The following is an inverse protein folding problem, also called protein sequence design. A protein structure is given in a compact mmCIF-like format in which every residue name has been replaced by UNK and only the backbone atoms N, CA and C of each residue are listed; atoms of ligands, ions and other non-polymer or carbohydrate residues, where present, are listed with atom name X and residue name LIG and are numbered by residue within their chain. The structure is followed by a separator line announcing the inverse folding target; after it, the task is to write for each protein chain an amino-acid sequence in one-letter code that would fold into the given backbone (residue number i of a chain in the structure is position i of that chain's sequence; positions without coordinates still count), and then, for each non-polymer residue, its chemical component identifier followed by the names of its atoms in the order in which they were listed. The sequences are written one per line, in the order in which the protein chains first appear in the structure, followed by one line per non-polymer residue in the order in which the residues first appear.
data_IF_887142014300
#
_entry.id   IF_887142014300
#
_cell.length_a   1.000
_cell.length_b   1.000
_cell.length_c   1.000
_cell.angle_alpha   90.00
_cell.angle_beta   90.00
_cell.angle_gamma   90.00
#
_symmetry.space_group_name_H-M   'P 1'
#
loop_
_entity.id
_entity.type
_entity.pdbx_description
1 polymer ?
#
# COMPACT_ATOMS: atom_id res chain seq x y z
N UNK A 1 10.48 -8.76 7.45
CA UNK A 1 10.96 -9.49 5.51
C UNK A 1 12.04 -9.63 5.69
N UNK A 2 12.39 -10.82 5.06
CA UNK A 2 13.98 -10.73 5.11
C UNK A 2 14.26 -10.52 3.96
N UNK A 3 15.69 -9.63 3.73
CA UNK A 3 16.18 -9.37 2.47
C UNK A 3 17.25 -10.38 2.17
N UNK A 4 15.89 -10.60 0.33
CA UNK A 4 17.20 -12.13 -0.15
C UNK A 4 18.45 -11.33 -0.46
N UNK A 5 19.34 -11.52 -0.11
CA UNK A 5 20.68 -11.32 -0.67
C UNK A 5 20.46 -11.89 -2.44
N UNK A 6 20.41 -10.92 -3.22
CA UNK A 6 20.48 -11.01 -4.75
C UNK A 6 21.76 -11.37 -5.24
N UNK A 7 21.85 -12.69 -5.83
CA UNK A 7 23.49 -13.05 -6.55
C UNK A 7 23.14 -12.02 -7.44
N UNK A 8 25.35 -11.62 -7.46
CA UNK A 8 25.50 -10.49 -8.72
C UNK A 8 24.92 -10.81 -10.31
N UNK A 9 24.38 -11.93 -10.31
CA UNK A 9 24.60 -12.61 -11.63
C UNK A 9 22.96 -12.10 -12.48
N UNK A 10 22.10 -12.33 -10.74
CA UNK A 10 20.63 -11.65 -10.93
C UNK A 10 20.65 -10.23 -11.12
N UNK A 11 21.43 -9.72 -10.56
CA UNK A 11 21.29 -8.24 -10.38
C UNK A 11 21.09 -7.57 -12.03
N UNK A 12 22.50 -8.23 -12.84
CA UNK A 12 22.89 -8.35 -14.15
C UNK A 12 21.42 -8.53 -15.17
N UNK A 13 20.69 -9.69 -14.55
CA UNK A 13 19.61 -9.87 -15.30
C UNK A 13 18.06 -9.06 -15.52
N UNK A 14 18.72 -8.54 -14.06
CA UNK A 14 17.44 -7.15 -14.12
C UNK A 14 17.66 -5.83 -14.43
N UNK A 15 19.09 -5.62 -14.33
CA UNK A 15 19.54 -4.49 -15.02
C UNK A 15 19.67 -4.77 -16.60
N UNK A 16 19.76 -5.42 -17.21
CA UNK A 16 19.82 -6.05 -18.90
C UNK A 16 18.26 -5.79 -18.99
N UNK A 17 17.42 -6.46 -18.30
CA UNK A 17 16.26 -6.74 -18.32
C UNK A 17 15.21 -5.42 -18.47
N UNK A 18 15.38 -4.35 -17.37
CA UNK A 18 15.18 -3.24 -17.25
C UNK A 18 15.20 -2.48 -18.90
N UNK A 19 16.48 -2.53 -18.90
CA UNK A 19 17.13 -1.49 -20.19
C UNK A 19 16.80 -2.31 -21.56
N UNK A 20 16.27 -3.65 -21.90
CA UNK A 20 15.71 -3.79 -22.84
C UNK A 20 14.33 -3.58 -22.78
N UNK A 21 13.69 -3.45 -22.29
CA UNK A 21 11.85 -3.47 -21.42
C UNK A 21 12.19 -1.75 -21.97
N UNK A 22 13.33 -0.36 -21.25
CA UNK A 22 12.95 0.77 -22.09
C UNK A 22 13.37 1.30 -23.39
N UNK A 23 14.13 0.53 -23.84
CA UNK A 23 14.97 0.56 -25.66
C UNK A 23 13.97 0.05 -26.45
N UNK A 24 12.98 -1.25 -26.16
CA UNK A 24 12.10 -1.59 -26.76
C UNK A 24 10.44 -0.46 -27.07
N UNK A 25 10.55 0.24 -25.28
CA UNK A 25 9.60 1.09 -25.49
C UNK A 25 9.98 2.13 -26.59
N UNK A 26 8.40 2.46 -27.85
CA UNK A 26 8.62 3.29 -28.91
C UNK A 26 7.65 4.81 -28.08
N UNK A 27 8.35 5.43 -27.54
CA UNK A 27 8.44 7.11 -27.19
C UNK A 27 8.07 7.94 -27.96
N UNK A 28 8.59 7.65 -29.30
CA UNK A 28 8.19 8.49 -30.57
C UNK A 28 6.38 8.58 -30.71
N UNK A 29 5.52 7.11 -30.25
CA UNK A 29 4.09 6.86 -30.43
C UNK A 29 3.25 8.00 -29.15
N UNK A 30 2.43 8.98 -29.82
CA UNK A 30 2.10 9.74 -29.41
C UNK A 30 1.00 8.84 -27.95
N UNK A 31 0.31 7.89 -28.30
CA UNK A 31 -0.33 6.86 -28.08
C UNK A 31 0.71 6.71 -26.16
N UNK A 32 1.65 6.08 -26.92
CA UNK A 32 2.31 5.12 -25.82
C UNK A 32 3.00 7.20 -24.33
N UNK A 33 3.17 7.76 -25.15
CA UNK A 33 2.94 9.32 -24.09
C UNK A 33 1.81 9.30 -23.24
N UNK A 34 1.06 9.77 -23.97
CA UNK A 34 -0.44 9.99 -23.81
C UNK A 34 -0.92 8.88 -22.34
N UNK A 35 -0.41 7.45 -22.92
CA UNK A 35 -0.99 6.48 -21.92
C UNK A 35 -0.25 6.36 -20.54
N UNK A 36 0.88 6.58 -20.64
CA UNK A 36 2.02 6.94 -19.56
C UNK A 36 1.68 8.18 -18.54
N UNK A 37 0.94 8.90 -18.89
CA UNK A 37 0.87 10.32 -18.56
C UNK A 37 -0.54 10.34 -18.06
N UNK A 38 -1.31 9.55 -18.81
CA UNK A 38 -2.70 9.06 -18.11
C UNK A 38 -2.73 8.48 -16.87
N UNK A 39 -2.03 7.42 -16.53
CA UNK A 39 -1.75 6.27 -16.19
C UNK A 39 -1.24 6.79 -14.68
N UNK A 40 0.07 8.15 -14.88
CA UNK A 40 0.36 8.60 -13.26
C UNK A 40 -0.59 9.52 -13.07
N UNK A 41 -1.52 10.21 -13.55
CA UNK A 41 -2.75 11.28 -13.06
C UNK A 41 -3.94 10.40 -12.38
N UNK A 42 -4.13 9.03 -13.42
CA UNK A 42 -5.12 8.13 -12.96
C UNK A 42 -4.99 8.01 -11.45
N UNK A 43 -3.32 7.20 -11.25
CA UNK A 43 -2.90 6.71 -9.72
C UNK A 43 -3.05 8.13 -8.76
N UNK A 44 -2.65 8.91 -9.36
CA UNK A 44 -2.59 10.70 -8.57
C UNK A 44 -3.98 10.54 -7.55
N UNK A 45 -5.07 10.89 -8.57
CA UNK A 45 -6.19 11.11 -8.15
C UNK A 45 -6.87 10.04 -7.44
N UNK A 46 -6.95 8.79 -7.49
CA UNK A 46 -7.09 7.40 -7.25
C UNK A 46 -6.17 7.62 -5.56
N UNK A 47 -5.26 7.76 -5.31
CA UNK A 47 -4.32 7.95 -3.99
C UNK A 47 -4.84 9.23 -3.15
N UNK A 48 -5.68 9.85 -3.79
CA UNK A 48 -6.00 11.36 -3.23
C UNK A 48 -7.41 10.64 -2.74
N UNK A 49 -8.41 10.15 -3.64
CA UNK A 49 -9.92 9.80 -3.29
C UNK A 49 -9.93 8.78 -2.08
N UNK A 50 -8.94 7.87 -2.14
CA UNK A 50 -8.80 6.88 -1.27
C UNK A 50 -7.95 7.14 0.29
N UNK A 51 -6.92 7.88 -0.07
CA UNK A 51 -6.87 8.75 1.38
C UNK A 51 -8.08 9.63 2.16
N UNK A 52 -8.74 10.65 1.12
CA UNK A 52 -9.81 11.35 2.00
C UNK A 52 -11.09 10.54 2.35
N UNK A 53 -11.47 9.19 1.66
CA UNK A 53 -12.57 8.92 1.64
C UNK A 53 -12.49 8.22 2.92
N UNK A 54 -11.32 7.25 3.08
CA UNK A 54 -11.59 5.96 4.08
C UNK A 54 -10.37 5.86 5.12
N UNK A 55 -8.69 6.81 4.67
CA UNK A 55 -7.60 6.94 5.29
C UNK A 55 -7.75 7.62 6.34
N UNK A 56 -8.44 9.22 6.23
CA UNK A 56 -8.57 10.15 7.12
C UNK A 56 -9.66 10.12 8.09
N UNK A 57 -10.69 9.20 7.92
CA UNK A 57 -11.67 9.30 8.75
C UNK A 57 -11.21 8.07 9.50
N UNK A 58 -10.30 6.84 8.67
CA UNK A 58 -10.13 6.03 9.73
C UNK A 58 -9.07 6.35 11.06
N UNK A 59 -8.12 7.09 10.69
CA UNK A 59 -7.17 7.48 11.65
C UNK A 59 -7.36 8.87 12.57
N UNK A 60 -8.83 9.13 12.26
CA UNK A 60 -9.36 9.97 13.45
C UNK A 60 -10.09 9.49 14.48
N UNK A 61 -10.97 8.21 14.19
CA UNK A 61 -11.71 7.35 14.48
C UNK A 61 -10.49 6.77 15.64
N UNK A 62 -9.42 6.09 15.10
CA UNK A 62 -8.37 5.55 15.58
C UNK A 62 -8.01 6.26 16.78
N UNK A 63 -7.41 7.67 16.21
CA UNK A 63 -6.97 8.72 17.18
C UNK A 63 -7.96 8.83 18.49
N UNK A 64 -9.15 9.04 18.12
CA UNK A 64 -10.13 9.11 19.09
C UNK A 64 -10.37 8.04 20.49
N UNK A 65 -10.33 6.85 19.71
CA UNK A 65 -10.43 5.46 20.13
C UNK A 65 -9.13 5.10 21.50
N UNK A 66 -7.96 5.97 20.99
CA UNK A 66 -6.99 5.45 21.34
C UNK A 66 -6.87 6.74 23.10
N UNK A 67 -7.31 8.01 22.84
CA UNK A 67 -7.57 9.47 23.57
C UNK A 67 -8.68 8.33 25.07
N UNK A 68 -9.74 8.16 24.41
CA UNK A 68 -10.95 7.71 25.31
C UNK A 68 -11.18 6.68 25.61
N UNK A 69 -10.22 5.46 25.07
CA UNK A 69 -10.86 4.15 25.24
C UNK A 69 -9.52 3.75 26.69
N UNK A 70 -9.93 2.91 27.25
CA UNK A 70 -8.92 1.99 28.67
C UNK A 70 -8.29 1.03 27.68
N UNK A 71 -7.12 0.88 27.52
CA UNK A 71 -6.38 -0.14 26.65
C UNK A 71 -6.37 -1.54 27.20
N UNK A 72 -6.43 -1.60 28.77
CA UNK A 72 -6.48 -2.84 29.94
C UNK A 72 -8.14 -3.40 29.49
N UNK A 73 -9.57 -2.63 29.47
CA UNK A 73 -10.69 -2.78 28.89
C UNK A 73 -10.68 -3.68 27.38
N UNK A 74 -9.85 -2.94 26.44
CA UNK A 74 -9.92 -3.19 25.30
C UNK A 74 -8.75 -4.75 24.86
N UNK A 75 -7.73 -5.24 26.02
CA UNK A 75 -7.09 -6.62 25.81
C UNK A 75 -8.17 -7.75 26.74
N UNK A 76 -8.81 -6.87 27.47
CA UNK A 76 -9.74 -7.70 28.49
C UNK A 76 -10.97 -8.28 27.73
N UNK A 77 -11.31 -7.84 26.61
CA UNK A 77 -12.56 -8.09 25.99
C UNK A 77 -12.62 -8.55 24.46
N UNK A 78 -11.41 -7.79 23.98
CA UNK A 78 -10.62 -8.46 22.34
C UNK A 78 -9.54 -9.02 22.30
N UNK A 79 -8.44 -8.86 23.79
CA UNK A 79 -7.10 -9.79 23.43
C UNK A 79 -7.84 -11.42 22.87
N UNK A 80 -5.99 -11.68 22.78
CA UNK A 80 -5.92 -13.47 21.94
C UNK A 80 -6.61 -14.27 23.61
N UNK A 81 -6.89 -14.04 24.97
CA UNK A 81 -7.33 -14.95 25.94
C UNK A 81 -8.86 -14.72 25.84
N UNK A 82 -9.31 -13.43 24.99
CA UNK A 82 -10.80 -13.13 25.36
C UNK A 82 -11.82 -14.05 25.22
N UNK A 83 -13.10 -13.96 26.18
CA UNK A 83 -14.19 -15.03 25.44
C UNK A 83 -15.07 -14.52 24.32
N UNK A 84 -14.52 -15.48 23.24
CA UNK A 84 -15.22 -15.46 21.80
C UNK A 84 -16.57 -15.19 22.03
N UNK A 85 -17.57 -15.43 22.82
CA UNK A 85 -18.70 -15.16 23.06
C UNK A 85 -19.44 -13.84 23.48
N UNK A 86 -18.41 -13.37 24.26
CA UNK A 86 -18.39 -11.64 24.38
C UNK A 86 -17.80 -10.97 23.51
N UNK A 87 -16.53 -11.40 22.68
CA UNK A 87 -16.39 -10.52 21.80
C UNK A 87 -16.96 -10.62 20.31
N UNK A 88 -17.84 -11.38 20.02
CA UNK A 88 -18.68 -11.66 19.04
C UNK A 88 -20.10 -11.44 19.11
N UNK A 89 -20.85 -11.45 20.26
CA UNK A 89 -22.34 -10.52 20.86
C UNK A 89 -22.25 -9.35 20.44
#
# INVERSE_FOLDING_TARGET
MAAKEISPNKKLIYFTLVFLVVYLLPFSNIRVLNALQEAFFMLADYAHEHVLLCLVPAFFIAGAITVFINQQAVIKYLGPKANKLLSYS
#
